data_IF_359170784997
#
_entry.id   IF_359170784997
#
_cell.length_a   1.000
_cell.length_b   1.000
_cell.length_c   1.000
_cell.angle_alpha   90.00
_cell.angle_beta   90.00
_cell.angle_gamma   90.00
#
_symmetry.space_group_name_H-M   'P 1'
#
loop_
_entity.id
_entity.type
_entity.pdbx_description
1 polymer ?
#
# COMPACT_ATOMS: atom_id res chain seq x y z
N UNK A 1 20.30 -18.18 -40.88
CA UNK A 1 20.10 -17.06 -40.27
C UNK A 1 18.88 -17.24 -39.36
N UNK A 2 18.97 -17.73 -37.74
CA UNK A 2 18.17 -17.84 -36.89
C UNK A 2 17.10 -16.50 -36.43
N UNK A 3 15.89 -16.54 -37.11
CA UNK A 3 15.23 -14.97 -36.45
C UNK A 3 15.03 -15.17 -34.79
N UNK A 4 15.58 -14.76 -34.07
CA UNK A 4 15.65 -14.51 -33.09
C UNK A 4 13.81 -13.91 -32.87
N UNK A 5 13.17 -14.73 -32.06
CA UNK A 5 12.14 -14.48 -31.37
C UNK A 5 12.59 -13.16 -30.32
N UNK A 6 12.05 -11.96 -30.29
CA UNK A 6 12.09 -10.95 -29.71
C UNK A 6 10.60 -11.36 -28.67
N UNK A 7 11.23 -12.29 -27.56
CA UNK A 7 9.93 -12.26 -26.47
C UNK A 7 10.22 -10.94 -25.80
N UNK A 8 9.17 -10.15 -25.62
CA UNK A 8 8.69 -8.82 -25.15
C UNK A 8 8.52 -9.37 -23.78
N UNK A 9 9.77 -9.27 -22.77
CA UNK A 9 9.75 -9.80 -21.33
C UNK A 9 9.64 -8.44 -20.86
N UNK A 10 7.94 -8.26 -20.06
CA UNK A 10 7.58 -6.89 -19.45
C UNK A 10 8.34 -6.79 -17.90
N UNK A 11 9.65 -7.62 -18.12
CA UNK A 11 10.26 -7.51 -16.82
C UNK A 11 11.41 -6.65 -16.43
N UNK A 12 11.11 -5.33 -16.97
CA UNK A 12 11.89 -4.14 -16.82
C UNK A 12 10.96 -3.35 -16.94
N UNK A 13 9.91 -3.13 -16.98
CA UNK A 13 8.55 -1.92 -16.89
C UNK A 13 8.20 -2.05 -15.68
N UNK A 14 8.17 -1.07 -14.73
CA UNK A 14 7.35 -0.79 -13.79
C UNK A 14 5.81 0.21 -14.28
N UNK A 15 4.86 -1.20 -14.18
CA UNK A 15 3.74 -0.84 -14.44
C UNK A 15 2.47 -1.33 -13.68
N UNK A 16 1.32 -0.81 -13.85
CA UNK A 16 -0.09 -0.74 -13.10
C UNK A 16 0.10 -0.88 -11.59
N UNK A 17 -0.16 0.04 -10.71
CA UNK A 17 -0.10 0.15 -9.53
C UNK A 17 -0.93 -0.69 -8.78
N UNK A 18 -1.09 -1.58 -8.09
CA UNK A 18 -1.64 -2.47 -7.25
C UNK A 18 -1.55 -2.07 -6.43
N UNK A 19 -0.38 -1.36 -5.15
CA UNK A 19 -0.79 -1.01 -3.87
C UNK A 19 0.27 -0.13 -3.43
N UNK A 20 -0.19 1.20 -2.41
CA UNK A 20 0.88 1.49 -1.65
C UNK A 20 1.12 1.73 -0.75
N UNK A 21 2.03 1.28 0.30
CA UNK A 21 2.13 0.95 1.80
C UNK A 21 3.21 2.26 2.40
N UNK A 22 2.75 2.51 3.19
CA UNK A 22 3.16 3.90 4.47
C UNK A 22 4.00 3.37 5.20
N UNK A 23 4.79 3.08 5.91
CA UNK A 23 4.55 2.62 7.24
C UNK A 23 3.95 0.76 7.45
N UNK A 24 4.19 0.27 6.59
CA UNK A 24 3.27 -1.39 6.24
C UNK A 24 1.81 -0.89 6.01
N UNK A 25 1.44 -0.46 6.45
CA UNK A 25 0.16 0.43 6.23
C UNK A 25 -0.67 0.67 4.96
N UNK A 26 -1.42 0.45 4.13
CA UNK A 26 -2.02 0.36 2.89
C UNK A 26 -2.66 1.88 2.48
N UNK A 27 -2.08 2.76 1.97
CA UNK A 27 -2.60 4.09 1.86
C UNK A 27 -4.20 4.67 1.25
N UNK A 28 -4.76 2.61 0.85
CA UNK A 28 -6.08 2.83 0.27
C UNK A 28 -6.20 3.07 -1.47
N UNK A 29 -7.18 3.46 -1.89
CA UNK A 29 -7.55 3.53 -3.83
C UNK A 29 -6.76 4.38 -4.11
N UNK A 30 -5.44 4.18 -5.33
CA UNK A 30 -5.55 5.59 -5.72
C UNK A 30 -6.08 5.81 -6.75
N UNK A 31 -6.11 7.11 -7.14
CA UNK A 31 -6.72 7.53 -8.67
C UNK A 31 -6.15 7.11 -9.69
N UNK A 32 -6.93 6.83 -10.89
CA UNK A 32 -6.77 6.15 -12.27
C UNK A 32 -5.33 6.86 -13.01
N UNK A 33 -4.81 7.86 -12.25
CA UNK A 33 -3.79 8.53 -12.95
C UNK A 33 -2.64 8.31 -12.08
N UNK A 34 -2.34 7.26 -11.10
CA UNK A 34 -1.46 6.32 -10.45
C UNK A 34 -0.65 7.74 -9.73
N UNK A 35 0.67 7.05 -9.59
CA UNK A 35 1.60 7.87 -8.88
C UNK A 35 2.51 8.39 -10.32
N UNK A 36 2.80 9.62 -9.94
CA UNK A 36 3.52 10.39 -10.59
C UNK A 36 5.58 10.68 -10.24
N UNK A 37 6.56 10.45 -10.50
CA UNK A 37 7.23 10.34 -10.42
C UNK A 37 8.16 11.27 -10.51
N UNK A 38 8.44 12.79 -9.97
CA UNK A 38 8.90 13.72 -9.90
C UNK A 38 10.15 14.04 -9.29
N UNK A 39 10.93 15.26 -8.95
CA UNK A 39 12.06 15.80 -8.33
C UNK A 39 12.51 17.11 -8.89
N UNK A 40 13.57 17.51 -8.23
CA UNK A 40 14.46 18.40 -8.37
C UNK A 40 15.50 18.37 -9.21
N UNK A 41 16.14 18.62 -10.00
CA UNK A 41 17.54 18.17 -10.07
C UNK A 41 18.72 19.11 -9.72
N UNK A 42 19.58 18.33 -10.04
CA UNK A 42 20.52 18.65 -9.18
C UNK A 42 21.22 20.09 -8.92
N UNK A 43 21.65 21.24 -8.42
CA UNK A 43 22.21 22.48 -8.46
C UNK A 43 23.61 22.79 -8.66
N UNK A 44 24.02 23.09 -9.54
CA UNK A 44 25.89 23.15 -9.76
C UNK A 44 25.97 24.71 -9.98
N UNK A 45 26.99 25.07 -9.36
CA UNK A 45 27.82 26.06 -9.99
C UNK A 45 29.06 26.23 -10.05
N UNK A 46 29.23 26.82 -12.02
CA UNK A 46 29.99 26.75 -12.51
C UNK A 46 31.26 27.74 -12.20
N UNK A 47 32.25 27.52 -12.03
CA UNK A 47 33.18 28.60 -12.15
C UNK A 47 33.95 28.82 -13.10
N UNK A 48 33.83 29.80 -13.62
CA UNK A 48 34.81 30.48 -15.12
C UNK A 48 35.78 30.89 -14.76
N UNK A 49 37.23 30.93 -15.61
CA UNK A 49 38.50 31.64 -15.30
C UNK A 49 38.29 32.93 -16.84
N UNK A 50 39.01 33.67 -16.79
CA UNK A 50 38.73 35.05 -17.68
C UNK A 50 39.73 34.42 -18.98
N UNK A 51 40.75 33.27 -18.35
CA UNK A 51 41.95 32.94 -19.56
C UNK A 51 41.30 31.90 -20.15
N UNK A 52 40.23 30.99 -19.37
CA UNK A 52 39.60 29.88 -20.42
C UNK A 52 38.03 30.03 -20.70
N UNK A 53 37.95 30.26 -21.79
CA UNK A 53 36.43 30.82 -22.26
C UNK A 53 35.70 29.79 -23.09
N UNK A 54 36.14 28.60 -23.48
CA UNK A 54 35.45 27.71 -23.56
C UNK A 54 35.05 26.14 -22.78
N UNK A 55 35.51 25.94 -21.17
CA UNK A 55 34.91 25.23 -20.76
C UNK A 55 34.68 26.18 -19.33
N UNK A 56 33.93 25.58 -18.19
CA UNK A 56 34.65 26.23 -16.77
C UNK A 56 35.28 25.18 -16.22
N UNK A 57 36.42 26.17 -15.22
CA UNK A 57 36.95 25.46 -14.43
C UNK A 57 37.15 24.43 -13.80
N UNK A 58 35.71 24.73 -12.91
CA UNK A 58 35.38 23.59 -11.96
C UNK A 58 34.03 23.82 -12.09
N UNK A 59 33.21 22.54 -12.01
CA UNK A 59 31.51 22.46 -11.56
C UNK A 59 31.35 22.11 -10.58
N UNK A 60 30.77 22.30 -9.51
CA UNK A 60 30.58 22.22 -8.13
C UNK A 60 28.73 21.90 -7.92
N UNK A 61 28.36 20.98 -7.38
CA UNK A 61 27.52 20.43 -6.99
C UNK A 61 26.86 20.76 -5.71
N UNK A 62 26.29 21.99 -5.88
CA UNK A 62 25.53 22.61 -4.22
C UNK A 62 24.59 22.23 -3.54
N UNK A 63 23.90 21.05 -4.29
CA UNK A 63 22.85 20.95 -4.46
C UNK A 63 22.41 19.60 -5.22
N UNK A 64 22.34 18.37 -4.23
CA UNK A 64 21.93 16.73 -4.97
C UNK A 64 20.58 16.87 -5.27
N UNK A 65 20.07 16.14 -6.67
CA UNK A 65 18.53 15.75 -7.27
C UNK A 65 17.82 15.71 -6.10
N UNK A 66 16.74 15.77 -6.06
CA UNK A 66 15.57 14.97 -5.39
C UNK A 66 14.39 14.46 -6.01
N UNK A 67 14.34 13.09 -5.30
CA UNK A 67 13.29 12.19 -5.87
C UNK A 67 11.42 12.45 -4.71
N UNK A 68 10.48 12.82 -5.86
CA UNK A 68 9.43 13.27 -5.17
C UNK A 68 8.61 12.86 -5.82
N UNK A 69 7.78 11.43 -5.40
CA UNK A 69 6.45 10.96 -5.78
C UNK A 69 5.03 11.28 -5.46
N UNK A 70 3.77 11.75 -6.39
CA UNK A 70 2.84 12.51 -5.62
C UNK A 70 1.81 11.50 -6.31
N UNK A 71 0.54 11.72 -5.60
CA UNK A 71 -0.49 10.83 -5.96
C UNK A 71 -1.78 11.18 -5.27
N UNK A 72 -2.59 10.61 -5.78
CA UNK A 72 -3.92 11.07 -5.03
C UNK A 72 -4.87 10.11 -4.65
N UNK A 73 -5.25 9.79 -3.33
CA UNK A 73 -5.57 9.04 -2.93
C UNK A 73 -7.00 9.17 -2.86
N UNK A 74 -8.64 8.30 -3.28
CA UNK A 74 -9.69 8.76 -3.53
C UNK A 74 -10.20 7.68 -2.75
N UNK A 75 -10.08 6.93 -2.08
CA UNK A 75 -10.69 5.99 -1.18
C UNK A 75 -10.87 6.77 0.19
N UNK A 76 -11.74 7.32 0.27
CA UNK A 76 -11.62 8.62 1.81
C UNK A 76 -12.68 8.03 3.29
N UNK A 77 -12.01 6.33 3.39
CA UNK A 77 -12.34 5.66 4.29
C UNK A 77 -11.80 6.91 5.71
N UNK A 78 -12.81 7.21 6.35
CA UNK A 78 -12.23 7.79 8.05
C UNK A 78 -10.40 7.57 8.53
N UNK A 79 -10.50 5.99 8.54
CA UNK A 79 -9.37 5.67 8.86
C UNK A 79 -7.62 6.23 7.61
N UNK A 80 -7.90 5.89 6.49
CA UNK A 80 -7.12 5.93 5.62
C UNK A 80 -6.69 7.96 5.92
N UNK A 81 -7.69 8.49 6.02
CA UNK A 81 -8.22 9.87 6.02
C UNK A 81 -6.77 10.29 6.88
N UNK A 82 -7.18 9.60 8.44
CA UNK A 82 -6.19 10.05 9.48
C UNK A 82 -4.56 9.64 9.14
N UNK A 83 -4.58 8.39 8.90
CA UNK A 83 -3.46 7.27 8.01
C UNK A 83 -2.75 8.81 7.09
N UNK A 84 -3.10 9.20 6.09
CA UNK A 84 -2.68 9.84 5.14
C UNK A 84 -2.77 11.38 5.98
N UNK A 85 -3.46 11.98 6.15
CA UNK A 85 -3.75 13.67 6.62
C UNK A 85 -3.62 13.89 7.85
N UNK A 86 -3.84 12.82 8.67
CA UNK A 86 -4.02 13.05 10.21
C UNK A 86 -5.23 13.86 11.12
N UNK A 87 -5.28 14.02 12.01
CA UNK A 87 -7.05 14.29 12.36
C UNK A 87 -7.30 13.34 13.33
N UNK A 88 -8.85 12.87 13.57
CA UNK A 88 -9.20 11.97 14.41
C UNK A 88 -10.16 11.40 14.06
N UNK A 89 -10.79 9.61 14.35
CA UNK A 89 -11.64 9.58 14.31
C UNK A 89 -12.66 9.92 15.47
N UNK A 90 -13.72 10.15 15.06
CA UNK A 90 -14.80 9.82 15.97
C UNK A 90 -16.47 9.80 15.92
N UNK A 91 -17.17 7.95 16.37
CA UNK A 91 -17.54 7.39 15.93
C UNK A 91 -17.21 6.71 14.44
N UNK A 92 -17.83 7.43 13.68
CA UNK A 92 -18.09 7.11 11.98
C UNK A 92 -17.14 8.38 11.17
N UNK A 93 -17.15 9.51 11.57
CA UNK A 93 -16.65 10.83 11.25
C UNK A 93 -15.27 10.68 11.44
N UNK A 94 -14.33 11.32 10.02
CA UNK A 94 -12.80 11.75 10.44
C UNK A 94 -13.57 13.26 10.33
N UNK A 95 -12.68 13.50 12.05
CA UNK A 95 -12.46 15.09 12.37
C UNK A 95 -10.99 15.79 11.34
N UNK A 96 -11.00 16.44 10.48
CA UNK A 96 -9.96 16.97 9.40
C UNK A 96 -9.10 17.27 10.87
N UNK A 97 -7.91 17.71 10.63
CA UNK A 97 -6.71 18.30 11.62
C UNK A 97 -6.81 19.97 10.95
N UNK A 98 -6.47 20.78 11.86
CA UNK A 98 -6.02 21.98 11.51
C UNK A 98 -5.08 22.67 10.87
N UNK A 99 -3.78 21.93 11.32
CA UNK A 99 -2.47 21.96 10.58
C UNK A 99 -1.97 20.54 9.36
N UNK A 100 -1.57 20.76 8.25
CA UNK A 100 -1.41 19.49 8.18
C UNK A 100 0.04 18.72 8.92
N UNK A 101 -0.14 17.37 8.71
CA UNK A 101 0.44 16.32 9.06
C UNK A 101 1.88 16.03 8.26
N UNK A 102 3.19 15.93 8.97
CA UNK A 102 4.09 15.26 7.96
C UNK A 102 4.26 14.55 8.78
N UNK A 103 4.97 13.54 8.09
CA UNK A 103 5.44 11.78 8.81
C UNK A 103 6.21 11.31 8.00
N UNK A 104 7.45 10.55 8.70
CA UNK A 104 8.73 9.85 8.00
C UNK A 104 8.49 8.57 8.39
N UNK A 105 8.76 7.73 7.20
CA UNK A 105 8.71 6.10 6.77
C UNK A 105 9.28 6.01 6.29
N UNK A 106 8.97 4.52 5.89
CA UNK A 106 9.15 3.24 4.97
C UNK A 106 7.98 3.72 3.35
N UNK A 107 8.28 3.26 2.56
CA UNK A 107 6.95 3.01 1.82
C UNK A 107 7.46 1.69 0.71
N UNK A 108 6.52 1.16 0.68
CA UNK A 108 6.59 0.10 -0.52
C UNK A 108 5.49 0.61 -1.55
N UNK A 109 5.61 0.21 -2.77
CA UNK A 109 5.01 0.47 -4.00
C UNK A 109 4.87 -0.72 -4.60
N UNK A 110 3.90 -1.45 -4.60
CA UNK A 110 3.91 -3.12 -5.38
C UNK A 110 3.22 -2.72 -6.97
N UNK A 111 3.71 -2.89 -7.58
CA UNK A 111 3.49 -3.17 -9.56
C UNK A 111 2.98 -4.67 -9.55
N UNK A 112 2.14 -4.27 -10.90
CA UNK A 112 1.15 -5.10 -11.40
C UNK A 112 2.46 -6.11 -12.47
N UNK A 113 3.55 -5.90 -12.85
CA UNK A 113 4.78 -6.41 -13.29
C UNK A 113 5.23 -7.15 -12.33
N UNK A 114 4.92 -7.73 -11.58
CA UNK A 114 5.55 -8.83 -9.64
C UNK A 114 7.00 -7.60 -9.25
N UNK A 115 6.86 -6.21 -8.87
CA UNK A 115 8.05 -5.81 -8.90
C UNK A 115 7.34 -4.64 -7.69
N UNK A 116 8.43 -4.61 -6.56
CA UNK A 116 8.20 -3.59 -5.44
C UNK A 116 9.15 -2.44 -5.46
N UNK A 117 8.66 -1.40 -5.29
CA UNK A 117 9.85 -0.56 -5.60
C UNK A 117 9.82 -0.10 -3.40
N UNK A 118 11.00 -0.59 -3.04
CA UNK A 118 11.30 -0.14 -1.72
C UNK A 118 12.15 1.44 -1.25
N UNK A 119 11.32 2.22 -0.32
CA UNK A 119 11.76 3.12 -0.02
C UNK A 119 11.82 3.50 1.26
N UNK A 120 13.62 3.24 1.87
CA UNK A 120 13.29 3.47 3.19
C UNK A 120 13.04 4.06 3.72
N UNK A 121 12.99 5.47 3.22
CA UNK A 121 12.99 6.59 4.05
C UNK A 121 12.27 7.87 3.34
N UNK A 122 11.12 8.28 3.81
CA UNK A 122 10.28 9.38 2.91
C UNK A 122 9.18 9.87 3.50
N UNK A 123 9.28 11.33 3.43
CA UNK A 123 8.46 12.21 4.45
C UNK A 123 6.96 12.44 3.07
N UNK A 124 6.21 11.67 4.00
CA UNK A 124 4.80 12.17 3.42
C UNK A 124 4.54 13.33 4.11
N UNK A 125 4.15 14.02 3.27
CA UNK A 125 2.88 15.12 2.89
C UNK A 125 1.57 14.82 2.43
N UNK A 126 0.66 14.95 2.80
CA UNK A 126 -0.66 15.02 2.58
C UNK A 126 -1.52 16.68 3.17
N UNK A 127 -2.02 17.23 2.69
CA UNK A 127 -2.51 18.85 2.82
C UNK A 127 -3.58 19.02 2.36
N UNK A 128 -3.96 18.72 0.98
CA UNK A 128 -5.33 18.88 0.15
C UNK A 128 -5.82 18.01 -0.46
N UNK A 129 -6.95 18.25 -0.13
CA UNK A 129 -8.19 17.57 -0.77
C UNK A 129 -8.97 18.35 -2.18
N UNK A 130 -8.76 17.67 -3.13
CA UNK A 130 -8.99 18.06 -4.20
C UNK A 130 -9.71 17.17 -5.49
N UNK A 131 -10.66 17.75 -6.22
CA UNK A 131 -11.21 17.28 -7.01
C UNK A 131 -12.72 17.83 -6.85
N UNK A 132 -13.47 16.65 -7.80
CA UNK A 132 -15.11 16.89 -7.54
C UNK A 132 -15.72 16.21 -6.95
N UNK A 133 -17.52 16.37 -7.00
CA UNK A 133 -18.12 14.93 -6.53
C UNK A 133 -19.15 14.77 -7.61
N UNK A 134 -18.51 14.82 -8.76
CA UNK A 134 -18.29 14.49 -10.84
C UNK A 134 -18.73 12.92 -10.49
N UNK A 135 -19.06 12.25 -11.81
CA UNK A 135 -18.84 10.94 -12.41
C UNK A 135 -17.25 10.89 -13.26
N UNK A 136 -17.04 12.15 -13.57
CA UNK A 136 -15.07 11.89 -13.60
C UNK A 136 -14.38 12.63 -12.92
N UNK A 137 -14.36 13.15 -11.72
CA UNK A 137 -13.79 13.76 -11.14
C UNK A 137 -14.10 13.64 -9.90
N UNK A 138 -13.38 12.69 -8.98
CA UNK A 138 -13.42 12.16 -7.92
C UNK A 138 -12.41 13.15 -6.86
N UNK A 139 -13.23 13.25 -5.53
CA UNK A 139 -12.70 13.86 -4.52
C UNK A 139 -11.77 13.36 -4.06
N UNK A 140 -10.81 13.51 -3.72
CA UNK A 140 -9.83 12.75 -2.61
C UNK A 140 -8.60 13.84 -2.02
N UNK A 141 -7.34 12.60 -1.55
CA UNK A 141 -6.44 13.35 -0.80
C UNK A 141 -5.03 13.29 -1.64
N UNK A 142 -4.38 14.72 -2.22
CA UNK A 142 -3.45 14.54 -2.85
C UNK A 142 -1.86 14.37 -1.43
N UNK A 143 -1.41 13.45 -1.91
CA UNK A 143 -0.41 13.37 -1.09
C UNK A 143 1.23 13.82 -1.66
N UNK A 144 2.29 13.90 -1.15
CA UNK A 144 3.55 13.76 -1.93
C UNK A 144 4.65 13.11 -0.72
N UNK A 145 5.49 12.06 -1.59
CA UNK A 145 6.57 10.99 -1.04
C UNK A 145 7.90 11.75 -1.18
N UNK A 146 8.29 12.73 -0.33
CA UNK A 146 9.59 12.99 -0.41
C UNK A 146 10.74 12.06 -0.03
N UNK A 147 11.70 11.62 -1.45
CA UNK A 147 12.53 10.70 -1.08
C UNK A 147 13.76 11.48 0.22
N UNK A 148 14.08 10.39 0.97
CA UNK A 148 15.22 11.20 1.80
C UNK A 148 16.81 10.33 2.01
N UNK A 149 17.61 11.08 2.29
CA UNK A 149 18.74 10.11 2.73
C UNK A 149 18.63 9.18 4.01
N UNK A 150 18.51 7.84 3.85
CA UNK A 150 18.69 7.19 4.92
C UNK A 150 19.68 7.28 6.15
N UNK A 151 19.10 7.31 7.27
CA UNK A 151 20.10 7.44 8.48
C UNK A 151 21.57 6.97 8.82
N UNK A 152 21.45 5.40 7.99
CA UNK A 152 22.48 4.69 8.13
C UNK A 152 23.45 4.88 6.78
N UNK A 153 23.31 5.37 6.54
CA UNK A 153 24.06 5.98 4.55
C UNK A 153 24.01 4.60 3.90
N UNK A 154 22.74 4.35 3.49
CA UNK A 154 22.60 3.19 3.03
C UNK A 154 21.79 3.54 1.48
N UNK A 155 21.37 2.93 0.41
CA UNK A 155 20.41 3.24 -0.87
C UNK A 155 19.02 4.07 -0.32
N UNK A 156 18.88 4.90 -0.45
CA UNK A 156 17.22 5.16 -0.27
C UNK A 156 17.05 4.27 -0.79
N UNK A 157 16.91 4.04 -1.94
CA UNK A 157 15.80 2.85 -2.52
C UNK A 157 16.19 1.57 -3.31
N UNK A 158 15.02 0.81 -3.19
CA UNK A 158 15.44 -0.69 -4.30
C UNK A 158 14.31 -0.73 -5.15
N UNK A 159 14.39 -1.79 -6.29
CA UNK A 159 13.25 -2.49 -6.85
C UNK A 159 14.07 -3.69 -7.03
N UNK A 160 12.52 -4.92 -6.54
CA UNK A 160 13.20 -5.85 -6.64
C UNK A 160 11.95 -6.44 -6.65
N UNK A 161 11.90 -8.00 -7.20
CA UNK A 161 10.54 -9.01 -7.23
C UNK A 161 9.81 -8.84 -6.50
N UNK A 162 8.45 -8.46 -6.24
CA UNK A 162 7.52 -9.11 -5.22
C UNK A 162 7.49 -10.30 -4.72
N UNK A 163 8.11 -9.92 -3.19
CA UNK A 163 7.91 -11.81 -2.42
C UNK A 163 6.45 -11.88 -2.27
N UNK A 164 6.46 -13.13 -2.31
CA UNK A 164 4.96 -13.54 -1.83
C UNK A 164 4.44 -13.32 -0.31
N UNK A 165 3.20 -12.87 -0.36
CA UNK A 165 2.73 -12.77 0.70
C UNK A 165 1.26 -12.21 1.20
N UNK A 166 0.61 -12.27 1.78
CA UNK A 166 -0.50 -12.91 2.95
C UNK A 166 -0.45 -12.43 3.98
N UNK A 167 -1.66 -11.12 4.14
CA UNK A 167 -1.97 -10.90 5.58
C UNK A 167 -3.35 -10.79 5.64
N UNK A 168 -3.98 -11.15 7.20
CA UNK A 168 -5.27 -10.84 7.30
C UNK A 168 -5.38 -10.54 8.45
N UNK A 169 -6.17 -8.67 9.01
CA UNK A 169 -6.62 -8.49 9.99
C UNK A 169 -8.16 -8.28 10.15
N UNK A 170 -8.88 -8.33 11.29
CA UNK A 170 -8.31 -9.62 12.38
C UNK A 170 -7.46 -10.97 12.39
N UNK A 171 -6.62 -10.92 12.95
CA UNK A 171 -6.16 -12.27 12.93
C UNK A 171 -6.98 -13.58 13.74
N UNK A 172 -8.00 -13.00 14.22
CA UNK A 172 -9.05 -13.75 15.47
C UNK A 172 -10.51 -13.21 14.95
N UNK A 173 -11.61 -13.42 14.85
CA UNK A 173 -12.91 -13.77 15.45
C UNK A 173 -13.83 -14.14 16.65
N UNK A 174 -14.23 -13.55 17.35
CA UNK A 174 -15.20 -14.32 18.17
C UNK A 174 -16.71 -13.84 18.12
N UNK A 175 -17.22 -14.59 17.44
CA UNK A 175 -18.76 -14.26 17.62
C UNK A 175 -20.10 -14.87 18.70
N UNK A 176 -20.75 -14.36 18.68
CA UNK A 176 -22.15 -14.39 19.81
C UNK A 176 -22.47 -16.09 19.88
N UNK A 177 -23.10 -16.40 20.53
CA UNK A 177 -23.50 -17.62 20.31
C UNK A 177 -24.87 -18.16 19.74
N UNK A 178 -25.50 -16.73 19.10
CA UNK A 178 -26.34 -16.58 18.16
C UNK A 178 -25.73 -16.68 16.95
N UNK A 179 -25.07 -16.46 16.28
CA UNK A 179 -24.18 -16.48 15.50
C UNK A 179 -24.32 -15.03 15.10
N UNK A 180 -23.86 -14.36 13.53
CA UNK A 180 -23.51 -13.44 12.84
C UNK A 180 -22.34 -13.41 11.64
N UNK A 181 -22.09 -11.77 11.19
CA UNK A 181 -21.34 -11.85 10.74
C UNK A 181 -20.28 -11.17 10.70
N UNK A 182 -18.88 -11.34 10.38
CA UNK A 182 -17.55 -10.29 10.89
C UNK A 182 -16.68 -10.48 9.51
N UNK A 183 -16.29 -9.22 9.15
CA UNK A 183 -15.12 -9.22 8.09
C UNK A 183 -13.94 -9.09 7.87
N UNK A 184 -12.99 -9.62 7.22
CA UNK A 184 -11.44 -9.95 7.67
C UNK A 184 -11.09 -8.91 6.51
N UNK A 185 -10.34 -8.46 6.42
CA UNK A 185 -9.95 -7.60 5.36
C UNK A 185 -8.63 -8.54 5.27
N UNK A 186 -8.23 -9.34 3.76
CA UNK A 186 -6.94 -9.63 3.68
C UNK A 186 -6.08 -8.70 2.62
N UNK A 187 -4.32 -8.80 2.92
CA UNK A 187 -3.54 -8.29 1.93
C UNK A 187 -2.88 -9.31 1.25
N UNK A 188 -3.06 -9.25 -0.20
CA UNK A 188 -1.80 -9.75 -0.41
C UNK A 188 -1.16 -9.99 -1.62
N UNK A 189 -0.39 -10.34 -2.18
CA UNK A 189 0.51 -10.31 -3.26
C UNK A 189 -0.11 -10.46 -4.26
N UNK A 190 -1.12 -11.35 -4.34
CA UNK A 190 -1.86 -11.96 -5.74
C UNK A 190 -3.28 -12.80 -5.38
N UNK A 191 -3.67 -12.99 -6.13
CA UNK A 191 -4.76 -13.95 -5.95
C UNK A 191 -4.82 -14.86 -5.24
N UNK A 192 -5.84 -15.35 -4.18
CA UNK A 192 -5.95 -16.11 -2.96
C UNK A 192 -7.17 -17.23 -2.95
N UNK A 193 -6.94 -18.42 -2.59
CA UNK A 193 -7.86 -19.22 -2.18
C UNK A 193 -8.20 -19.34 -0.81
N UNK A 194 -9.24 -19.39 -0.46
CA UNK A 194 -9.71 -20.13 0.96
C UNK A 194 -9.86 -21.53 1.18
N UNK A 195 -8.91 -21.71 2.37
CA UNK A 195 -8.76 -23.17 2.77
C UNK A 195 -10.12 -23.93 3.61
N UNK A 196 -9.94 -24.81 3.99
CA UNK A 196 -11.13 -25.54 4.83
C UNK A 196 -11.86 -24.81 5.73
N UNK A 197 -13.12 -24.64 5.49
CA UNK A 197 -14.05 -23.75 6.72
C UNK A 197 -13.82 -24.52 7.40
N UNK A 198 -14.32 -24.16 8.94
CA UNK A 198 -14.40 -24.99 10.25
C UNK A 198 -16.01 -25.30 10.39
N UNK A 199 -16.34 -26.37 10.91
CA UNK A 199 -17.75 -26.55 10.77
C UNK A 199 -18.84 -25.35 11.88
N UNK A 200 -19.77 -25.12 11.11
CA UNK A 200 -20.64 -24.14 11.68
C UNK A 200 -20.12 -22.31 11.13
N UNK A 201 -19.15 -22.58 9.98
CA UNK A 201 -18.52 -21.17 9.90
C UNK A 201 -19.05 -21.61 8.14
N UNK A 202 -19.24 -20.08 7.39
CA UNK A 202 -18.85 -20.06 6.21
C UNK A 202 -18.45 -19.23 5.92
N UNK A 203 -17.71 -18.99 4.07
CA UNK A 203 -17.23 -17.84 3.79
C UNK A 203 -17.56 -17.50 2.45
N UNK A 204 -17.70 -15.92 2.26
CA UNK A 204 -18.26 -14.95 1.77
C UNK A 204 -16.99 -14.35 0.87
N UNK A 205 -17.03 -14.28 -0.06
CA UNK A 205 -15.80 -13.58 -1.03
C UNK A 205 -16.56 -12.36 -1.75
N UNK A 206 -17.06 -10.93 -1.32
CA UNK A 206 -17.85 -10.13 -2.88
C UNK A 206 -16.39 -9.08 -2.41
N UNK A 207 -16.21 -8.62 -3.91
CA UNK A 207 -15.44 -7.78 -4.69
C UNK A 207 -14.07 -7.29 -3.64
N UNK A 208 -13.42 -8.60 -3.29
CA UNK A 208 -11.87 -8.74 -2.54
C UNK A 208 -12.38 -8.60 -0.89
N UNK A 209 -13.78 -8.28 -0.72
CA UNK A 209 -13.54 -8.43 0.63
C UNK A 209 -14.47 -9.75 1.48
N UNK A 210 -13.54 -10.22 2.39
CA UNK A 210 -14.17 -11.10 3.47
C UNK A 210 -14.79 -10.78 4.07
N UNK A 211 -16.25 -12.41 4.39
CA UNK A 211 -16.89 -12.16 5.28
C UNK A 211 -17.00 -13.06 5.56
N UNK A 212 -16.41 -13.88 7.22
CA UNK A 212 -17.47 -14.89 7.89
C UNK A 212 -18.43 -15.01 9.00
N UNK A 213 -18.95 -15.88 8.37
CA UNK A 213 -20.85 -16.11 8.92
C UNK A 213 -20.29 -17.45 9.93
N UNK A 214 -20.86 -17.21 10.95
CA UNK A 214 -21.15 -18.00 11.71
C UNK A 214 -22.75 -17.99 12.02
N UNK A 215 -22.89 -19.85 12.25
CA UNK A 215 -24.63 -20.01 12.68
C UNK A 215 -24.63 -20.18 14.10
N UNK A 216 -25.95 -19.97 14.32
CA UNK A 216 -26.10 -20.24 15.75
C UNK A 216 -25.84 -21.19 16.38
N UNK A 217 -24.99 -21.57 17.55
CA UNK A 217 -24.69 -22.48 18.16
C UNK A 217 -25.45 -22.85 18.82
N UNK A 218 -26.27 -24.10 18.87
CA UNK A 218 -27.42 -24.28 20.10
C UNK A 218 -26.65 -25.83 20.08
N UNK A 219 -25.04 -26.46 20.47
CA UNK A 219 -24.07 -27.69 20.61
C UNK A 219 -23.99 -27.61 22.13
N UNK A 220 -23.94 -27.74 22.53
CA UNK A 220 -23.22 -28.53 23.91
C UNK A 220 -21.67 -28.21 24.20
N UNK A 221 -21.42 -27.64 23.25
CA UNK A 221 -19.73 -27.55 23.59
C UNK A 221 -19.48 -25.87 22.65
N UNK A 222 -18.65 -25.40 22.63
CA UNK A 222 -18.15 -24.13 21.78
C UNK A 222 -17.28 -24.45 20.77
N UNK A 223 -17.66 -23.88 19.73
CA UNK A 223 -16.71 -23.98 18.35
C UNK A 223 -15.57 -23.33 18.58
N UNK A 224 -14.90 -24.04 17.68
CA UNK A 224 -13.45 -23.21 17.59
C UNK A 224 -12.82 -23.22 16.18
N UNK A 225 -12.14 -22.65 15.68
CA UNK A 225 -11.37 -23.55 14.16
C UNK A 225 -10.12 -22.36 14.07
N UNK A 226 -9.19 -22.52 12.83
CA UNK A 226 -8.81 -21.58 12.20
C UNK A 226 -9.13 -21.81 10.64
N UNK A 227 -9.40 -20.40 9.97
CA UNK A 227 -9.51 -20.33 8.53
C UNK A 227 -8.14 -19.48 8.15
N UNK A 228 -7.68 -20.37 6.78
CA UNK A 228 -6.37 -20.21 6.25
C UNK A 228 -6.63 -19.66 4.78
N UNK A 229 -6.07 -18.65 4.52
CA UNK A 229 -5.89 -18.40 3.28
C UNK A 229 -4.78 -18.11 2.70
N UNK A 230 -4.67 -19.06 1.27
CA UNK A 230 -3.59 -19.34 0.51
C UNK A 230 -3.31 -18.32 -0.58
N UNK A 231 -2.16 -17.96 -0.62
CA UNK A 231 -1.40 -17.72 -2.09
C UNK A 231 -1.76 -18.67 -2.81
N UNK A 232 -2.29 -18.13 -3.94
CA UNK A 232 -2.20 -19.21 -5.42
C UNK A 232 -0.75 -19.32 -5.94
N UNK A 233 -0.21 -18.40 -6.32
CA UNK A 233 1.54 -18.02 -6.57
C UNK A 233 2.18 -19.06 -5.41
N UNK A 234 1.70 -19.13 -4.28
CA UNK A 234 3.01 -19.39 -3.74
C UNK A 234 2.14 -20.35 -2.02
N UNK A 235 1.48 -21.73 -2.27
CA UNK A 235 0.81 -21.91 -1.86
C UNK A 235 1.79 -22.35 0.03
N UNK A 236 2.94 -22.15 0.27
CA UNK A 236 3.62 -22.14 1.54
C UNK A 236 2.99 -20.97 2.26
N UNK A 237 2.69 -19.58 1.49
CA UNK A 237 2.56 -19.00 2.38
C UNK A 237 0.87 -18.57 2.13
N UNK A 238 0.67 -18.38 3.81
CA UNK A 238 -0.74 -18.57 4.15
C UNK A 238 -0.92 -17.31 5.71
N UNK A 239 -1.99 -16.87 5.16
CA UNK A 239 -2.33 -16.02 6.52
C UNK A 239 -3.46 -16.87 7.51
N UNK A 240 -3.67 -16.88 8.71
CA UNK A 240 -4.65 -17.56 9.61
C UNK A 240 -5.28 -16.74 10.40
N UNK A 241 -6.60 -17.01 10.42
CA UNK A 241 -7.60 -16.44 11.06
C UNK A 241 -8.31 -17.28 12.40
N UNK A 242 -7.88 -17.17 13.25
CA UNK A 242 -8.55 -18.28 14.17
C UNK A 242 -10.08 -17.19 14.57
N UNK A 243 -10.99 -18.27 14.64
CA UNK A 243 -12.41 -18.42 15.40
C UNK A 243 -12.80 -19.28 16.26
N UNK A 244 -13.92 -18.67 16.87
CA UNK A 244 -14.48 -19.01 18.20
C UNK A 244 -15.61 -18.69 18.17
N UNK A 245 -16.24 -19.49 19.00
CA UNK A 245 -18.14 -19.28 19.33
C UNK A 245 -18.39 -19.87 20.31
N UNK A 246 -18.99 -18.90 21.24
CA UNK A 246 -19.35 -19.80 22.55
C UNK A 246 -20.85 -20.87 22.37
N UNK A 247 -20.42 -21.65 23.22
CA UNK A 247 -22.06 -22.14 23.49
C UNK A 247 -23.12 -21.60 24.18
N UNK A 248 -24.32 -22.45 24.47
CA UNK A 248 -25.24 -22.19 25.35
C UNK A 248 -24.66 -22.07 26.40
#
# INVERSE_FOLDING_TARGET
MSKRSVIQRNDGYLMLLDAVYFNGKRIGNISEEGLDWSGEDAQTVELWAAQIRTNPVLDIETRAATNEITGKMIEMIPQNCVDLMGGKVVGEEWQMPANSMRVEGDVRILVGTGKTVKLKRVSLRASKIRGGLGGENVLGIEFGLKVLAPKDGSSPGSILPTEPFIEAEPTSLTFEQAGGSKTVDIEASGPFSVGAVPEGFSVEIVNGRVTVIAETNDGESPRSGSLEFILEADPETKATVSLSQPNV
#
